data_IF_529716054670
#
_entry.id   IF_529716054670
#
_cell.length_a   1.000
_cell.length_b   1.000
_cell.length_c   1.000
_cell.angle_alpha   90.00
_cell.angle_beta   90.00
_cell.angle_gamma   90.00
#
_symmetry.space_group_name_H-M   'P 1'
#
loop_
_entity.id
_entity.type
_entity.pdbx_description
1 polymer ?
#
# COMPACT_ATOMS: atom_id res chain seq x y z
N UNK A 1 6.25 -7.22 1.21
CA UNK A 1 5.40 -6.27 1.58
C UNK A 1 4.31 -5.92 0.74
N UNK A 2 4.64 -5.44 -0.67
CA UNK A 2 3.79 -5.04 -1.89
C UNK A 2 3.41 -6.38 -2.70
N UNK A 3 3.82 -7.50 -2.75
CA UNK A 3 3.87 -9.12 -3.21
C UNK A 3 1.95 -9.41 -2.79
N UNK A 4 1.92 -9.93 -4.14
CA UNK A 4 0.64 -10.47 -3.88
C UNK A 4 1.01 -11.63 -3.46
N UNK A 5 -0.14 -12.08 -2.26
CA UNK A 5 0.06 -13.40 -1.64
C UNK A 5 -1.14 -13.68 -1.46
N UNK A 6 -1.88 -15.29 -2.16
CA UNK A 6 -3.37 -15.58 -2.48
C UNK A 6 -3.84 -15.77 -1.00
N UNK A 7 -3.49 -16.52 0.32
CA UNK A 7 -4.00 -16.27 0.97
C UNK A 7 -4.63 -14.89 2.12
N UNK A 8 -4.00 -13.94 1.43
CA UNK A 8 -4.11 -12.76 1.71
C UNK A 8 -5.53 -12.12 0.66
N UNK A 9 -5.83 -12.33 -0.07
CA UNK A 9 -6.83 -12.21 -1.31
C UNK A 9 -8.47 -12.32 -0.54
N UNK A 10 -9.22 -11.44 -1.18
CA UNK A 10 -10.78 -11.70 -0.58
C UNK A 10 -11.25 -11.51 -1.46
N UNK A 11 -12.92 -11.47 -1.94
CA UNK A 11 -13.90 -11.32 -2.59
C UNK A 11 -14.53 -9.87 -2.18
N UNK A 12 -14.22 -9.34 -1.39
CA UNK A 12 -14.88 -8.22 -0.41
C UNK A 12 -13.68 -6.95 0.26
N UNK A 13 -13.78 -6.07 -1.35
CA UNK A 13 -12.73 -4.97 -0.63
C UNK A 13 -13.44 -4.04 0.19
N UNK A 14 -12.90 -4.04 1.20
CA UNK A 14 -13.19 -3.30 2.21
C UNK A 14 -12.84 -1.76 2.29
N UNK A 15 -13.11 -0.74 2.32
CA UNK A 15 -13.23 0.40 2.37
C UNK A 15 -12.64 1.17 3.81
N UNK A 16 -11.56 2.00 3.95
CA UNK A 16 -11.05 2.67 5.47
C UNK A 16 -10.95 4.35 5.23
N UNK A 17 -11.43 4.79 6.06
CA UNK A 17 -11.69 6.23 5.88
C UNK A 17 -9.95 6.90 6.14
N UNK A 18 -9.07 6.32 6.66
CA UNK A 18 -7.90 6.65 7.07
C UNK A 18 -6.89 6.08 6.80
N UNK A 19 -5.43 6.40 6.78
CA UNK A 19 -4.29 5.29 6.93
C UNK A 19 -4.39 4.23 8.29
N UNK A 20 -3.87 5.08 9.12
CA UNK A 20 -4.50 5.01 10.84
C UNK A 20 -5.70 3.81 11.25
N UNK A 21 -7.14 4.02 10.19
CA UNK A 21 -8.31 3.16 10.84
C UNK A 21 -7.49 1.37 10.01
N UNK A 22 -6.98 1.62 9.11
CA UNK A 22 -6.55 0.19 8.21
C UNK A 22 -5.22 0.00 9.02
N UNK A 23 -3.91 0.62 9.61
CA UNK A 23 -3.22 -0.27 10.62
C UNK A 23 -4.09 -0.39 11.65
N UNK A 24 -4.93 -0.36 12.08
CA UNK A 24 -5.57 -0.62 13.54
C UNK A 24 -6.37 -2.11 13.13
N UNK A 25 -6.76 -2.10 11.97
CA UNK A 25 -6.84 -3.31 11.22
C UNK A 25 -5.94 -4.42 11.24
N UNK A 26 -5.22 -4.00 10.56
CA UNK A 26 -3.62 -5.02 10.52
C UNK A 26 -3.48 -5.54 12.08
N UNK A 27 -3.26 -4.40 12.71
CA UNK A 27 -2.85 -4.75 13.92
C UNK A 27 -4.08 -5.87 15.19
N UNK A 28 -4.55 -5.58 14.48
CA UNK A 28 -6.12 -6.63 15.37
C UNK A 28 -6.30 -7.79 14.70
N UNK A 29 -5.33 -7.90 13.61
CA UNK A 29 -5.59 -9.32 12.36
C UNK A 29 -6.44 -9.14 11.36
N UNK A 30 -7.25 -8.15 11.31
CA UNK A 30 -8.45 -8.36 10.43
C UNK A 30 -7.82 -8.04 9.34
N UNK A 31 -6.84 -7.68 8.75
CA UNK A 31 -6.37 -7.85 7.19
C UNK A 31 -4.84 -7.89 7.51
N UNK A 32 -4.32 -8.02 6.26
CA UNK A 32 -2.95 -8.34 5.92
C UNK A 32 -2.53 -7.19 5.18
N UNK A 33 -1.06 -7.27 5.01
CA UNK A 33 -0.23 -5.93 4.34
C UNK A 33 -0.68 -6.13 2.77
N UNK A 34 -0.72 -7.59 2.39
CA UNK A 34 -1.31 -7.54 0.95
C UNK A 34 -2.66 -7.50 0.47
N UNK A 35 -3.95 -7.71 1.69
CA UNK A 35 -5.01 -7.72 1.88
C UNK A 35 -5.71 -6.64 0.45
N UNK A 36 -6.71 -6.89 -0.19
CA UNK A 36 -7.27 -5.45 -1.14
C UNK A 36 -7.86 -4.89 -0.13
N UNK A 37 -7.49 -3.15 -0.51
CA UNK A 37 -8.33 -2.55 0.40
C UNK A 37 -8.87 -1.80 -0.34
N UNK A 38 -9.82 -0.08 -0.24
CA UNK A 38 -9.62 0.79 -0.97
C UNK A 38 -9.67 2.00 0.03
N UNK A 39 -9.01 2.93 -0.22
CA UNK A 39 -8.62 4.00 0.70
C UNK A 39 -8.07 5.51 0.03
N UNK A 40 -8.21 6.22 0.80
CA UNK A 40 -7.77 7.79 0.01
C UNK A 40 -6.61 7.73 0.26
N UNK A 41 -5.43 7.99 -0.53
CA UNK A 41 -3.95 8.01 -0.45
C UNK A 41 -3.29 9.12 -1.49
N UNK A 42 -2.26 9.59 -1.21
CA UNK A 42 -1.54 10.79 -2.26
C UNK A 42 -2.97 11.35 -3.24
N UNK A 43 -3.69 11.97 -2.50
CA UNK A 43 -4.61 12.75 -3.37
C UNK A 43 -6.02 12.80 -3.85
N UNK A 44 -6.41 10.77 -4.01
CA UNK A 44 -6.90 10.23 -4.61
C UNK A 44 -7.61 9.07 -3.72
N UNK A 45 -8.75 8.32 -3.95
CA UNK A 45 -9.55 7.52 -3.30
C UNK A 45 -8.76 5.99 -4.64
N UNK A 46 -7.90 4.95 -4.09
CA UNK A 46 -7.30 3.60 -4.68
C UNK A 46 -7.81 2.57 -4.52
N UNK A 47 -8.21 1.43 -5.08
CA UNK A 47 -8.04 0.04 -4.64
C UNK A 47 -6.41 -0.07 -4.68
N UNK A 48 -5.80 -1.11 -3.43
CA UNK A 48 -4.59 -1.10 -3.06
C UNK A 48 -4.67 -1.96 -2.08
N UNK A 49 -3.45 -2.09 -1.18
CA UNK A 49 -3.28 -2.75 0.16
C UNK A 49 -2.12 -1.62 0.78
N UNK A 50 -2.23 -1.91 2.25
CA UNK A 50 -2.10 -1.38 2.75
C UNK A 50 -0.41 -1.86 3.19
N UNK A 51 0.36 -2.67 2.58
CA UNK A 51 1.63 -2.23 2.28
C UNK A 51 1.89 -1.29 0.94
N UNK A 52 0.94 -1.55 0.03
CA UNK A 52 1.24 -0.70 -1.14
C UNK A 52 1.08 0.85 -0.71
N UNK A 53 0.48 0.91 0.42
CA UNK A 53 0.09 2.67 1.22
C UNK A 53 1.83 2.93 1.56
N UNK A 54 1.60 1.79 2.80
CA UNK A 54 3.30 2.68 3.11
C UNK A 54 4.54 2.54 2.65
N UNK A 55 4.56 2.08 1.10
CA UNK A 55 5.91 1.74 0.29
C UNK A 55 5.85 3.47 -0.70
N UNK A 56 4.47 3.70 -0.63
CA UNK A 56 4.62 5.30 -1.01
C UNK A 56 4.39 6.66 -0.62
N UNK A 57 4.06 6.16 0.87
CA UNK A 57 4.54 7.11 2.03
C UNK A 57 5.30 7.26 2.09
N UNK A 58 6.59 6.44 1.80
CA UNK A 58 7.82 6.81 1.96
C UNK A 58 8.60 7.71 0.80
N UNK A 59 7.86 7.58 0.23
CA UNK A 59 8.38 8.29 -1.29
C UNK A 59 7.97 10.02 -1.55
N UNK A 60 9.08 10.75 -1.80
CA UNK A 60 8.31 12.02 -1.73
C UNK A 60 7.26 12.40 -2.35
N UNK A 61 6.76 13.63 -1.88
CA UNK A 61 5.32 13.66 -2.22
C UNK A 61 4.55 14.02 -3.64
N UNK A 62 5.82 14.19 -3.97
CA UNK A 62 5.29 14.53 -5.86
C UNK A 62 5.51 13.26 -6.42
N UNK A 63 6.01 12.33 -6.10
CA UNK A 63 6.34 10.95 -6.50
C UNK A 63 4.92 10.24 -6.45
N UNK A 64 4.52 9.89 -8.13
CA UNK A 64 3.50 9.12 -8.36
C UNK A 64 3.22 7.94 -7.78
N UNK A 65 2.21 7.41 -7.48
CA UNK A 65 1.58 6.53 -6.77
C UNK A 65 1.97 4.88 -7.81
N UNK A 66 2.44 4.29 -7.05
CA UNK A 66 3.01 2.96 -7.74
C UNK A 66 2.37 1.29 -7.06
N UNK A 67 1.27 1.21 -8.12
CA UNK A 67 -0.04 0.00 -7.73
C UNK A 67 0.95 -1.55 -8.17
N UNK A 68 2.09 -1.25 -8.62
CA UNK A 68 2.86 -2.32 -8.85
C UNK A 68 3.82 -3.08 -7.70
N UNK A 69 4.06 -4.17 -7.81
CA UNK A 69 4.98 -5.01 -6.90
C UNK A 69 6.11 -4.24 -6.90
N UNK A 70 6.96 -4.35 -6.32
CA UNK A 70 8.15 -4.01 -5.78
C UNK A 70 8.85 -4.49 -5.51
N UNK A 71 9.98 -4.58 -6.10
CA UNK A 71 11.36 -5.58 -6.29
C UNK A 71 12.46 -4.28 -5.76
N UNK A 72 13.84 -5.42 -5.04
CA UNK A 72 14.95 -4.49 -4.88
C UNK A 72 15.58 -3.68 -6.02
N UNK A 73 15.09 -3.84 -7.47
CA UNK A 73 15.71 -3.19 -8.43
C UNK A 73 15.02 -1.53 -8.03
N UNK A 74 13.62 -1.33 -7.86
CA UNK A 74 12.40 -0.80 -7.90
C UNK A 74 13.58 0.10 -7.09
N UNK A 75 13.41 -0.45 -5.40
CA UNK A 75 13.56 0.58 -4.43
C UNK A 75 14.84 1.04 -4.84
N UNK A 76 15.55 0.59 -5.68
CA UNK A 76 17.08 0.78 -5.73
C UNK A 76 17.08 2.66 -6.70
N UNK A 77 16.14 2.43 -7.45
CA UNK A 77 15.79 3.61 -8.64
C UNK A 77 14.87 4.46 -7.43
N UNK A 78 14.48 4.40 -6.92
CA UNK A 78 13.58 5.45 -5.96
C UNK A 78 14.64 6.12 -5.13
N UNK A 79 15.67 5.64 -4.41
CA UNK A 79 16.55 5.84 -3.78
C UNK A 79 17.56 6.61 -4.55
N UNK A 80 18.42 6.14 -6.01
CA UNK A 80 18.71 7.22 -6.61
C UNK A 80 18.14 8.59 -7.42
N UNK A 81 16.85 8.78 -7.13
CA UNK A 81 15.77 10.04 -7.72
C UNK A 81 15.91 10.92 -6.54
N UNK A 82 16.03 10.29 -5.17
CA UNK A 82 16.06 10.84 -4.21
C UNK A 82 17.66 12.02 -3.62
N UNK A 83 18.49 11.56 -4.38
CA UNK A 83 20.26 11.68 -4.12
C UNK A 83 20.67 12.37 -5.74
#
# INVERSE_FOLDING_TARGET
MTYDKPQAQTDKVKTYSSVYEAEMAYDNGVIHLQTPIRIFAKGEMRETTLGRVFFNEILPEDFPYDNNVQTKKQLKKVLAADL
#
